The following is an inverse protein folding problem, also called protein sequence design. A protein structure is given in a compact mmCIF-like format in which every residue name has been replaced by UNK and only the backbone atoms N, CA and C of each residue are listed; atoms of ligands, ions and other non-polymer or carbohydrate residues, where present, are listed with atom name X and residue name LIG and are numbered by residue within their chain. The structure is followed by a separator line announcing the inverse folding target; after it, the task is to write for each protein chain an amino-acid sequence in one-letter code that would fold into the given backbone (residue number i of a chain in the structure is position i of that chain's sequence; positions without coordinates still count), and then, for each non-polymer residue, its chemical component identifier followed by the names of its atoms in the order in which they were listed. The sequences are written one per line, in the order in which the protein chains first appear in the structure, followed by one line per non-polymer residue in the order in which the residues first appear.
data_IF_087106609971
#
_entry.id   IF_087106609971
#
_cell.length_a   1.000
_cell.length_b   1.000
_cell.length_c   1.000
_cell.angle_alpha   90.00
_cell.angle_beta   90.00
_cell.angle_gamma   90.00
#
_symmetry.space_group_name_H-M   'P 1'
#
loop_
_entity.id
_entity.type
_entity.pdbx_description
1 polymer ?
#
# COMPACT_ATOMS: atom_id res chain seq x y z
N UNK A 1 35.77 -16.75 25.59
CA UNK A 1 35.46 -15.26 25.73
C UNK A 1 36.62 -14.28 24.74
N UNK A 2 36.05 -13.58 23.63
CA UNK A 2 37.07 -13.18 22.94
C UNK A 2 36.67 -11.82 22.98
N UNK A 3 36.99 -10.79 23.85
CA UNK A 3 36.85 -9.54 24.31
C UNK A 3 35.95 -8.36 23.23
N UNK A 4 35.02 -8.07 23.81
CA UNK A 4 34.28 -7.28 23.50
C UNK A 4 34.70 -5.94 22.84
N UNK A 5 35.81 -6.23 23.10
CA UNK A 5 36.70 -4.34 22.81
C UNK A 5 38.04 -4.41 21.85
N UNK A 6 38.41 -5.73 21.35
CA UNK A 6 39.31 -5.64 20.22
C UNK A 6 38.43 -4.94 19.05
N UNK A 7 39.42 -3.69 18.43
CA UNK A 7 38.82 -3.12 17.23
C UNK A 7 39.67 -3.55 15.90
N UNK A 8 40.55 -4.32 15.97
CA UNK A 8 41.29 -4.93 15.06
C UNK A 8 41.70 -6.85 15.48
N UNK A 9 42.38 -7.11 14.53
CA UNK A 9 42.71 -8.65 14.94
C UNK A 9 44.29 -8.92 14.35
N UNK A 10 45.43 -8.97 15.23
CA UNK A 10 46.79 -8.72 15.05
C UNK A 10 47.47 -10.54 14.68
N UNK A 11 47.96 -10.69 13.70
CA UNK A 11 48.88 -11.99 13.41
C UNK A 11 50.46 -11.58 13.48
N UNK A 12 50.47 -12.61 14.25
CA UNK A 12 52.12 -12.20 14.13
C UNK A 12 52.75 -13.73 13.49
N UNK A 13 53.68 -13.23 12.84
CA UNK A 13 54.48 -14.21 11.76
C UNK A 13 55.83 -14.73 12.24
N UNK A 14 56.36 -15.49 12.41
CA UNK A 14 57.95 -16.41 12.64
C UNK A 14 57.87 -17.17 11.86
N UNK A 15 59.54 -17.15 10.88
CA UNK A 15 60.00 -18.24 9.90
C UNK A 15 60.94 -19.23 11.52
N UNK A 16 61.03 -20.49 11.50
CA UNK A 16 61.99 -21.21 12.12
C UNK A 16 62.36 -22.15 11.08
N UNK A 17 63.55 -22.73 11.27
CA UNK A 17 64.59 -23.27 10.18
C UNK A 17 65.27 -24.44 11.27
N UNK A 18 65.98 -25.60 11.27
CA UNK A 18 66.22 -26.78 12.07
C UNK A 18 67.79 -26.04 12.29
N UNK A 19 68.56 -24.86 11.74
CA UNK A 19 69.78 -24.62 12.16
C UNK A 19 70.02 -24.56 13.52
N UNK A 20 71.47 -24.86 13.80
CA UNK A 20 71.78 -24.74 15.06
C UNK A 20 72.32 -23.29 15.55
N UNK A 21 72.47 -21.93 14.85
CA UNK A 21 72.19 -20.46 15.18
C UNK A 21 71.33 -20.07 14.36
N UNK A 22 71.04 -18.94 14.53
CA UNK A 22 70.17 -17.95 14.18
C UNK A 22 69.44 -18.92 13.50
N UNK A 23 68.26 -19.55 13.92
CA UNK A 23 67.09 -20.66 13.62
C UNK A 23 66.23 -19.76 13.52
N UNK A 24 65.52 -18.43 13.69
CA UNK A 24 64.62 -17.72 14.13
C UNK A 24 64.20 -16.19 13.01
N UNK A 25 63.34 -15.90 12.17
CA UNK A 25 63.24 -14.55 12.01
C UNK A 25 63.53 -13.55 12.95
N UNK A 26 63.06 -12.17 12.86
CA UNK A 26 62.40 -12.16 13.39
C UNK A 26 60.50 -11.98 13.50
N UNK A 27 59.91 -11.35 14.22
CA UNK A 27 58.44 -11.39 14.47
C UNK A 27 58.15 -10.37 13.68
N UNK A 28 57.05 -10.41 12.31
CA UNK A 28 56.57 -9.62 11.91
C UNK A 28 54.85 -9.84 12.36
N UNK A 29 54.46 -8.91 12.28
CA UNK A 29 53.16 -8.35 12.64
C UNK A 29 52.17 -7.57 11.77
N UNK A 30 51.09 -8.09 11.68
CA UNK A 30 50.26 -7.60 10.90
C UNK A 30 48.76 -7.61 11.54
N UNK A 31 48.43 -6.42 11.61
CA UNK A 31 46.85 -5.96 11.90
C UNK A 31 45.92 -6.01 10.93
N UNK A 32 44.56 -6.20 11.55
CA UNK A 32 43.42 -6.46 10.73
C UNK A 32 42.35 -5.37 10.86
N UNK A 33 42.37 -4.29 10.94
CA UNK A 33 40.86 -3.52 11.62
C UNK A 33 39.73 -4.27 11.04
N UNK A 34 38.61 -4.23 11.91
CA UNK A 34 37.21 -4.53 11.97
C UNK A 34 36.63 -3.66 11.84
N UNK A 35 35.54 -4.06 10.72
CA UNK A 35 34.31 -3.05 10.29
C UNK A 35 33.13 -3.72 10.57
N UNK A 36 32.10 -2.34 11.29
CA UNK A 36 30.68 -2.83 11.35
C UNK A 36 29.73 -3.21 9.84
N UNK A 37 29.49 -3.98 9.37
CA UNK A 37 28.67 -4.23 8.11
C UNK A 37 26.95 -4.40 9.03
N UNK A 38 26.01 -3.92 8.57
CA UNK A 38 24.61 -4.30 9.05
C UNK A 38 24.12 -3.54 7.62
N UNK A 39 23.51 -4.70 7.23
CA UNK A 39 22.28 -4.81 5.89
C UNK A 39 20.93 -4.71 6.09
N UNK A 40 20.41 -3.39 6.74
CA UNK A 40 19.01 -3.60 7.28
C UNK A 40 18.28 -3.41 6.53
N UNK A 41 17.30 -4.22 6.16
CA UNK A 41 15.74 -3.54 4.99
C UNK A 41 14.56 -3.30 5.57
N UNK A 42 14.18 -2.96 5.16
CA UNK A 42 12.39 -2.41 5.61
C UNK A 42 11.72 -3.07 4.55
N UNK A 43 10.66 -3.79 4.59
CA UNK A 43 9.71 -4.58 3.89
C UNK A 43 7.68 -4.25 3.76
N UNK A 44 7.57 -3.84 3.19
CA UNK A 44 6.10 -3.63 3.75
C UNK A 44 4.61 -4.04 2.21
N UNK A 45 3.56 -4.33 2.97
CA UNK A 45 2.63 -5.32 2.38
C UNK A 45 1.32 -4.97 2.66
N UNK A 46 0.41 -5.06 1.65
CA UNK A 46 -1.19 -4.59 2.23
C UNK A 46 -2.09 -5.68 1.45
N UNK A 47 -3.04 -6.45 2.52
CA UNK A 47 -3.52 -7.55 2.24
C UNK A 47 -5.28 -6.90 2.52
N UNK A 48 -5.86 -6.75 1.81
CA UNK A 48 -5.81 -6.52 0.23
C UNK A 48 -4.92 -5.65 -0.10
N UNK A 49 -4.36 -5.77 -1.63
CA UNK A 49 -3.86 -4.41 -2.25
C UNK A 49 -4.32 -3.73 -2.60
N UNK A 50 -5.76 -4.18 -2.90
CA UNK A 50 -6.65 -3.13 -3.79
C UNK A 50 -8.01 -3.47 -3.62
N UNK A 51 -8.97 -2.60 -3.72
CA UNK A 51 -10.56 -3.03 -2.78
C UNK A 51 -11.41 -2.48 -4.16
N UNK A 52 -12.26 -3.24 -4.57
CA UNK A 52 -13.20 -2.84 -5.55
C UNK A 52 -14.72 -2.01 -4.56
N UNK A 53 -15.04 -1.24 -5.34
CA UNK A 53 -16.38 -0.38 -4.52
C UNK A 53 -17.22 -0.38 -5.91
N UNK A 54 -18.69 -0.70 -5.50
CA UNK A 54 -19.42 -0.79 -4.38
C UNK A 54 -19.03 -1.65 -3.76
N UNK A 55 -19.13 -1.57 -2.17
CA UNK A 55 -18.76 -2.68 -1.26
C UNK A 55 -20.46 -3.61 -0.82
N UNK A 56 -20.43 -5.09 -1.83
CA UNK A 56 -21.38 -5.56 -1.53
C UNK A 56 -22.50 -5.71 0.19
N UNK A 57 -23.31 -5.34 0.24
CA UNK A 57 -24.45 -5.53 1.52
C UNK A 57 -24.07 -4.80 2.78
N UNK A 58 -23.05 -3.76 1.94
CA UNK A 58 -22.98 -2.72 2.87
C UNK A 58 -23.71 -1.54 2.95
N UNK A 59 -24.20 -1.09 4.20
CA UNK A 59 -25.14 0.15 4.35
C UNK A 59 -24.12 1.17 5.23
N UNK A 60 -24.64 2.06 4.49
CA UNK A 60 -24.14 3.27 5.84
C UNK A 60 -25.13 3.51 7.61
N UNK A 61 -23.82 3.42 8.42
CA UNK A 61 -24.40 3.53 9.94
C UNK A 61 -24.14 5.10 10.32
N UNK A 62 -24.57 5.87 10.69
CA UNK A 62 -24.02 7.01 11.57
C UNK A 62 -23.73 6.74 12.89
N UNK A 63 -23.99 5.66 13.41
CA UNK A 63 -23.01 5.16 14.70
C UNK A 63 -22.67 3.55 14.48
N UNK A 64 -21.32 3.67 14.15
CA UNK A 64 -21.00 2.24 13.63
C UNK A 64 -20.03 1.52 15.11
N UNK A 65 -20.69 0.11 15.31
CA UNK A 65 -20.45 -0.45 16.58
C UNK A 65 -19.31 -1.88 16.33
N UNK A 66 -19.21 -2.33 15.12
CA UNK A 66 -18.59 -3.61 14.46
C UNK A 66 -17.59 -3.17 13.68
N UNK A 67 -16.60 -4.01 13.56
CA UNK A 67 -15.64 -3.55 12.22
C UNK A 67 -16.41 -3.44 10.80
N UNK A 68 -17.22 -4.37 11.03
CA UNK A 68 -18.00 -4.28 9.59
C UNK A 68 -19.09 -3.54 9.14
N UNK A 69 -19.23 -2.53 10.02
CA UNK A 69 -19.88 -1.61 10.05
C UNK A 69 -19.41 -0.22 9.55
N UNK A 70 -17.85 -0.35 9.47
CA UNK A 70 -16.75 0.68 8.69
C UNK A 70 -17.04 0.09 7.37
N UNK A 71 -16.62 -1.08 7.17
CA UNK A 71 -16.30 -1.47 6.02
C UNK A 71 -15.02 -2.47 5.85
N UNK A 72 -14.59 -3.32 4.76
CA UNK A 72 -13.65 -3.95 4.60
C UNK A 72 -11.99 -4.02 5.28
N UNK A 73 -11.70 -4.87 5.80
CA UNK A 73 -10.18 -5.21 6.32
C UNK A 73 -9.18 -4.70 5.67
N UNK A 74 -8.49 -4.13 5.76
CA UNK A 74 -7.23 -3.79 5.13
C UNK A 74 -6.20 -4.20 6.52
N UNK A 75 -5.27 -4.76 6.11
CA UNK A 75 -4.06 -5.20 6.99
C UNK A 75 -2.97 -4.63 6.74
N UNK A 76 -2.27 -3.65 6.81
CA UNK A 76 -0.65 -3.20 6.42
C UNK A 76 0.15 -3.79 7.38
N UNK A 77 1.28 -4.99 6.91
CA UNK A 77 2.34 -5.70 7.31
C UNK A 77 3.45 -5.05 7.26
N UNK A 78 4.78 -4.48 8.00
CA UNK A 78 5.97 -3.66 7.92
C UNK A 78 6.97 -5.00 8.72
N UNK A 79 7.79 -5.42 7.72
CA UNK A 79 8.91 -6.43 8.21
C UNK A 79 10.37 -5.69 8.31
N UNK A 80 10.71 -5.83 9.54
CA UNK A 80 12.27 -5.34 9.63
C UNK A 80 12.83 -6.08 9.83
N UNK A 81 13.96 -6.38 8.51
CA UNK A 81 14.99 -7.41 8.99
C UNK A 81 17.04 -7.37 8.79
N UNK A 82 17.74 -7.66 9.29
CA UNK A 82 18.64 -7.51 9.51
C UNK A 82 19.83 -8.33 9.07
N UNK A 83 19.97 -8.07 7.45
CA UNK A 83 20.25 -9.54 6.72
C UNK A 83 21.97 -9.41 6.70
N UNK A 84 22.54 -8.12 7.18
CA UNK A 84 23.71 -7.97 7.38
C UNK A 84 24.99 -8.94 8.64
N UNK A 85 25.72 -8.93 8.15
CA UNK A 85 26.51 -9.71 9.65
C UNK A 85 27.01 -8.83 10.84
N UNK A 86 26.84 -7.67 10.93
CA UNK A 86 26.86 -6.85 12.05
C UNK A 86 25.14 -7.06 12.69
N UNK A 87 25.35 -7.07 14.43
CA UNK A 87 24.31 -6.78 15.00
C UNK A 87 23.89 -5.09 15.58
N UNK A 88 22.55 -4.65 15.24
CA UNK A 88 22.56 -3.35 15.78
C UNK A 88 21.98 -3.39 16.86
N UNK A 89 21.83 -2.82 18.54
CA UNK A 89 21.16 -2.80 19.58
C UNK A 89 20.18 -2.02 19.68
N UNK A 90 19.93 -0.43 18.93
CA UNK A 90 18.79 -0.10 18.53
C UNK A 90 18.36 0.81 16.45
N UNK A 91 17.50 0.68 16.92
CA UNK A 91 16.82 1.40 15.49
C UNK A 91 15.49 2.02 16.11
N UNK A 92 15.33 3.31 15.45
CA UNK A 92 13.85 4.06 14.80
C UNK A 92 13.18 3.81 14.29
N UNK A 93 11.95 3.37 14.39
CA UNK A 93 10.96 3.21 12.95
C UNK A 93 9.96 4.44 12.80
N UNK A 94 9.49 4.72 11.63
CA UNK A 94 8.62 5.84 11.90
C UNK A 94 7.55 5.54 10.89
N UNK A 95 6.39 5.13 11.01
CA UNK A 95 5.16 5.01 10.20
C UNK A 95 4.34 5.68 10.43
N UNK A 96 4.27 6.83 8.74
CA UNK A 96 3.26 7.49 8.74
C UNK A 96 1.80 7.22 7.42
N UNK A 97 0.63 7.23 8.82
CA UNK A 97 -0.67 6.63 8.12
C UNK A 97 -1.44 7.42 7.32
N UNK A 98 -1.79 7.22 6.43
CA UNK A 98 -2.94 8.34 5.88
C UNK A 98 -4.20 8.28 6.61
N UNK A 99 -4.45 8.69 7.46
CA UNK A 99 -6.06 8.71 8.53
C UNK A 99 -7.05 9.48 8.17
N UNK A 100 -6.82 10.99 7.42
CA UNK A 100 -7.48 11.33 6.78
C UNK A 100 -7.75 12.31 5.94
N UNK A 101 -8.53 13.05 5.65
CA UNK A 101 -8.45 13.78 4.00
C UNK A 101 -10.05 14.54 3.88
N UNK A 102 -9.43 16.02 3.96
CA UNK A 102 -10.53 16.84 3.69
C UNK A 102 -11.50 16.64 4.91
N UNK A 103 -11.41 16.19 6.20
CA UNK A 103 -12.07 16.16 7.51
C UNK A 103 -12.63 14.19 7.04
N UNK A 104 -12.69 13.70 6.14
CA UNK A 104 -13.03 12.38 5.74
C UNK A 104 -11.85 11.50 6.08
N UNK A 105 -12.74 9.92 6.85
CA UNK A 105 -11.37 9.34 7.62
C UNK A 105 -11.27 8.48 6.27
N UNK A 106 -9.71 7.55 6.13
CA UNK A 106 -9.61 6.98 5.18
C UNK A 106 -9.79 5.75 5.74
N UNK A 107 -8.46 5.28 6.31
CA UNK A 107 -8.36 3.77 6.63
C UNK A 107 -8.00 4.23 8.21
N UNK A 108 -8.96 3.67 8.78
CA UNK A 108 -9.49 3.50 10.18
C UNK A 108 -9.02 2.52 11.06
N UNK A 109 -7.66 2.92 12.13
CA UNK A 109 -6.57 1.46 12.86
C UNK A 109 -7.70 0.92 13.96
N UNK A 110 -7.57 -0.40 13.50
CA UNK A 110 -8.77 -1.01 15.13
C UNK A 110 -7.57 -1.50 16.17
N UNK A 111 -6.15 -1.66 15.48
CA UNK A 111 -5.34 -2.30 16.42
C UNK A 111 -4.47 -2.54 15.58
N UNK A 112 -3.00 -2.62 16.28
CA UNK A 112 -1.69 -3.13 16.04
C UNK A 112 -1.10 -4.14 16.62
N UNK A 113 -0.50 -5.10 16.25
CA UNK A 113 -0.12 -6.06 16.92
C UNK A 113 1.66 -5.93 16.53
N UNK A 114 2.18 -6.49 17.68
CA UNK A 114 4.14 -6.16 17.14
C UNK A 114 4.70 -8.17 17.24
N UNK A 115 5.61 -8.51 16.77
CA UNK A 115 6.43 -9.73 16.59
C UNK A 115 7.89 -9.09 16.95
N UNK A 116 8.76 -9.86 18.00
CA UNK A 116 10.53 -9.35 17.81
C UNK A 116 10.45 -8.05 18.94
N UNK A 117 11.41 -7.06 19.18
CA UNK A 117 11.95 -7.10 20.06
C UNK A 117 11.86 -5.53 20.03
N UNK A 118 10.25 -4.91 19.48
CA UNK A 118 9.96 -3.79 19.41
C UNK A 118 8.99 -3.10 20.53
N UNK A 119 8.75 -1.71 20.55
CA UNK A 119 7.57 -1.22 21.28
C UNK A 119 7.10 -0.13 20.31
N UNK A 120 6.14 0.64 20.13
CA UNK A 120 5.42 1.04 19.68
C UNK A 120 4.58 2.15 20.10
N UNK A 121 4.27 3.28 20.26
CA UNK A 121 3.73 4.16 20.26
C UNK A 121 2.74 5.42 19.22
N UNK A 122 1.74 5.81 19.34
CA UNK A 122 0.84 6.26 18.31
C UNK A 122 0.63 7.82 18.70
N UNK A 123 0.56 8.69 18.06
CA UNK A 123 0.31 9.90 18.41
C UNK A 123 -0.81 10.89 18.54
N UNK A 124 -1.85 9.42 18.16
CA UNK A 124 -2.91 9.82 18.26
C UNK A 124 -3.64 8.49 19.08
N UNK A 125 -4.89 8.46 19.54
CA UNK A 125 -5.73 7.27 19.97
C UNK A 125 -5.69 6.35 19.15
N UNK A 126 -5.77 4.98 19.11
CA UNK A 126 -6.26 3.93 18.27
C UNK A 126 -7.43 3.56 18.45
N UNK A 127 -8.03 3.24 17.89
CA UNK A 127 -9.59 3.25 17.81
C UNK A 127 -10.58 4.05 18.67
N UNK A 128 -10.70 5.52 17.99
CA UNK A 128 -11.05 6.21 19.23
C UNK A 128 -12.88 6.11 19.24
N UNK A 129 -13.31 5.19 18.36
CA UNK A 129 -14.75 5.06 18.68
C UNK A 129 -15.59 3.83 19.36
N UNK A 130 -13.93 2.91 20.13
CA UNK A 130 -13.84 1.77 20.47
C UNK A 130 -14.98 0.38 20.23
N UNK A 131 -14.41 0.45 18.85
CA UNK A 131 -14.65 -0.38 17.74
C UNK A 131 -14.79 -1.75 18.19
N UNK A 132 -15.75 -3.06 18.51
CA UNK A 132 -15.63 -4.07 18.86
C UNK A 132 -14.92 -4.92 18.02
N UNK A 133 -13.34 -5.50 19.31
CA UNK A 133 -12.75 -6.08 18.02
C UNK A 133 -13.15 -8.06 18.04
N UNK A 134 -13.83 -8.45 16.66
CA UNK A 134 -13.80 -9.80 16.92
C UNK A 134 -12.76 -10.84 17.15
N UNK A 135 -12.56 -10.74 18.37
CA UNK A 135 -11.69 -12.03 19.33
C UNK A 135 -11.77 -13.34 18.26
N UNK A 136 -10.78 -13.18 17.00
CA UNK A 136 -10.12 -14.59 16.11
C UNK A 136 -9.56 -15.52 17.41
N UNK A 137 -10.69 -16.39 17.48
CA UNK A 137 -9.59 -17.59 18.81
C UNK A 137 -8.55 -17.60 18.09
N UNK A 138 -7.53 -18.46 18.74
CA UNK A 138 -6.22 -18.99 18.28
C UNK A 138 -6.82 -20.17 18.30
N UNK A 139 -6.49 -20.60 16.32
CA UNK A 139 -6.53 -21.64 16.21
C UNK A 139 -5.33 -22.47 16.44
N UNK A 140 -5.33 -23.44 17.19
CA UNK A 140 -4.74 -24.62 17.64
C UNK A 140 -4.74 -25.80 16.69
N UNK A 141 -3.71 -25.47 16.02
CA UNK A 141 -3.79 -27.53 15.08
C UNK A 141 -4.21 -27.57 13.94
N UNK A 142 -3.25 -27.97 13.01
CA UNK A 142 -2.76 -28.83 12.47
C UNK A 142 -1.11 -28.97 11.70
N UNK A 143 -0.64 -29.79 12.78
CA UNK A 143 0.98 -30.33 11.15
C UNK A 143 -0.17 -31.33 10.46
N UNK A 144 -0.29 -31.15 9.00
CA UNK A 144 0.25 -32.16 7.93
C UNK A 144 1.47 -31.77 6.99
N UNK A 145 2.00 -32.65 6.96
CA UNK A 145 2.90 -32.56 5.87
C UNK A 145 3.02 -32.41 3.89
N UNK A 146 3.77 -31.91 3.76
CA UNK A 146 3.95 -32.02 2.09
C UNK A 146 3.14 -31.56 1.20
N UNK A 147 3.74 -30.86 0.59
CA UNK A 147 3.43 -30.44 -1.10
C UNK A 147 4.21 -29.18 -1.95
N UNK A 148 5.45 -29.77 -2.52
CA UNK A 148 6.10 -28.72 -3.13
C UNK A 148 5.24 -28.60 -4.37
N UNK A 149 5.04 -27.31 -4.72
CA UNK A 149 5.00 -26.44 -5.90
C UNK A 149 5.63 -25.10 -6.18
N UNK A 150 6.91 -24.92 -6.63
CA UNK A 150 7.86 -23.82 -7.02
C UNK A 150 6.74 -23.36 -8.30
N UNK A 151 6.54 -22.40 -8.13
CA UNK A 151 6.08 -21.53 -9.22
C UNK A 151 6.67 -19.56 -8.91
N UNK A 152 8.24 -19.62 -9.74
CA UNK A 152 8.91 -18.78 -9.35
C UNK A 152 8.51 -17.40 -9.92
N UNK A 153 7.18 -16.56 -9.61
CA UNK A 153 7.18 -15.50 -9.65
C UNK A 153 8.56 -14.42 -9.40
N UNK A 154 9.24 -14.28 -10.75
CA UNK A 154 10.24 -13.16 -10.96
C UNK A 154 9.79 -12.06 -10.72
N UNK A 155 9.78 -10.91 -8.98
CA UNK A 155 9.25 -9.71 -8.82
C UNK A 155 11.06 -9.14 -9.22
N UNK A 156 10.40 -8.58 -10.81
CA UNK A 156 11.33 -7.44 -11.22
C UNK A 156 11.49 -6.47 -10.65
N UNK A 157 12.62 -6.74 -9.65
CA UNK A 157 13.24 -5.34 -8.71
C UNK A 157 13.67 -4.03 -9.62
N UNK A 158 12.98 -2.67 -9.36
CA UNK A 158 13.04 -1.46 -9.91
C UNK A 158 14.12 -0.99 -9.23
N UNK A 159 15.38 -0.89 -8.58
CA UNK A 159 16.24 0.13 -8.37
C UNK A 159 15.63 1.39 -8.23
N UNK A 160 16.17 1.82 -6.87
CA UNK A 160 16.77 2.86 -6.53
C UNK A 160 16.03 3.98 -7.21
N UNK A 161 14.91 5.39 -6.74
CA UNK A 161 14.95 6.76 -6.52
C UNK A 161 14.67 7.12 -4.92
N UNK A 162 15.28 7.58 -4.10
CA UNK A 162 14.95 8.67 -3.06
C UNK A 162 14.66 9.45 -4.03
N UNK A 163 13.30 9.89 -3.60
CA UNK A 163 12.92 11.48 -3.08
C UNK A 163 12.24 10.88 -1.28
N UNK A 164 12.37 12.02 -0.88
CA UNK A 164 11.42 11.65 0.74
C UNK A 164 10.11 12.13 -0.10
N UNK A 165 9.56 11.12 -0.80
CA UNK A 165 7.90 10.95 -0.67
C UNK A 165 7.11 11.06 0.95
N UNK A 166 6.70 12.02 0.90
CA UNK A 166 5.90 12.20 2.40
C UNK A 166 4.91 10.76 2.01
N UNK A 167 4.75 9.86 2.97
CA UNK A 167 4.04 8.80 2.48
C UNK A 167 2.26 9.16 2.59
N UNK A 168 2.38 10.24 3.48
CA UNK A 168 0.79 10.79 3.48
C UNK A 168 0.42 11.93 2.69
N UNK A 169 1.28 12.45 1.67
CA UNK A 169 0.78 13.27 0.43
C UNK A 169 -0.12 14.69 1.37
N UNK A 170 -1.21 14.72 1.05
CA UNK A 170 -1.90 15.78 1.21
C UNK A 170 -3.09 15.44 1.92
N UNK A 171 -2.72 14.07 2.50
CA UNK A 171 -4.03 13.80 3.74
C UNK A 171 -3.13 13.93 5.09
N UNK A 172 -3.80 14.10 5.93
CA UNK A 172 -3.42 13.76 7.35
C UNK A 172 -3.07 12.86 8.11
N UNK A 173 -1.68 12.69 8.45
CA UNK A 173 -1.07 11.35 9.24
C UNK A 173 -1.41 11.16 10.44
N UNK A 174 -2.02 10.02 10.75
CA UNK A 174 -1.23 9.84 11.74
C UNK A 174 -0.14 8.86 12.04
N UNK A 175 1.18 9.42 13.07
CA UNK A 175 2.44 8.61 13.17
C UNK A 175 2.50 7.54 14.05
N UNK A 176 2.78 6.67 14.07
CA UNK A 176 3.57 5.82 14.87
C UNK A 176 4.64 5.35 14.84
N UNK A 177 5.36 5.73 16.16
CA UNK A 177 7.30 5.71 16.70
C UNK A 177 7.29 3.93 17.26
N UNK A 178 8.16 3.36 16.46
CA UNK A 178 8.61 1.91 16.89
C UNK A 178 10.28 2.33 17.52
N UNK A 179 10.04 1.62 18.48
CA UNK A 179 11.64 1.53 19.38
C UNK A 179 12.37 -0.03 18.69
N UNK A 180 13.09 -0.36 18.01
CA UNK A 180 12.94 -1.83 17.88
C UNK A 180 14.83 -2.25 18.69
N UNK A 181 14.71 -3.08 19.38
CA UNK A 181 15.76 -3.43 20.15
C UNK A 181 17.07 -4.74 19.19
N UNK A 182 17.52 -5.04 20.06
CA UNK A 182 18.76 -5.78 19.48
C UNK A 182 18.33 -6.48 18.28
N UNK A 183 18.75 -6.63 17.57
CA UNK A 183 18.51 -7.60 16.32
C UNK A 183 19.80 -8.16 15.78
N UNK A 184 19.84 -9.33 15.64
CA UNK A 184 20.77 -9.80 15.41
C UNK A 184 20.79 -10.36 13.96
N UNK A 185 21.83 -10.91 12.90
CA UNK A 185 22.01 -11.58 11.88
C UNK A 185 21.05 -12.44 11.44
N UNK A 186 19.79 -12.29 10.46
CA UNK A 186 18.75 -13.08 10.18
C UNK A 186 17.35 -12.56 10.97
N UNK A 187 17.43 -12.34 12.05
CA UNK A 187 16.49 -11.95 12.77
C UNK A 187 15.72 -10.59 12.06
N UNK A 188 14.16 -10.88 12.52
CA UNK A 188 13.33 -9.76 11.94
C UNK A 188 12.43 -9.02 13.01
N UNK A 189 11.95 -7.99 13.05
CA UNK A 189 10.54 -7.58 14.21
C UNK A 189 9.62 -7.30 13.20
N UNK A 190 8.31 -7.21 13.19
CA UNK A 190 7.29 -7.00 12.17
C UNK A 190 5.96 -6.56 13.42
N UNK A 191 5.56 -5.55 12.84
CA UNK A 191 4.71 -4.55 12.82
C UNK A 191 3.37 -4.78 12.28
N UNK A 192 2.51 -5.50 12.62
CA UNK A 192 1.18 -5.74 12.08
C UNK A 192 -0.12 -4.27 12.22
N UNK A 193 -0.61 -3.77 11.17
CA UNK A 193 -1.86 -2.97 11.67
C UNK A 193 -3.02 -3.19 10.81
N UNK A 194 -4.13 -4.12 11.59
CA UNK A 194 -5.53 -3.91 12.10
C UNK A 194 -6.25 -3.15 11.41
N UNK A 195 -6.79 -2.67 10.15
CA UNK A 195 -7.21 -1.57 9.76
C UNK A 195 -8.59 -1.64 9.31
N UNK A 196 -9.86 -0.73 8.78
CA UNK A 196 -10.61 -0.72 8.34
C UNK A 196 -11.09 0.14 7.41
N UNK A 197 -11.30 0.22 5.84
CA UNK A 197 -11.85 0.82 5.02
C UNK A 197 -12.97 2.16 5.36
N UNK A 198 -12.64 3.33 5.58
CA UNK A 198 -14.05 3.92 5.83
C UNK A 198 -14.72 3.95 4.38
N UNK A 199 -15.72 3.06 4.18
CA UNK A 199 -16.31 2.86 3.15
C UNK A 199 -17.21 3.87 2.52
N UNK A 200 -17.97 4.49 4.00
CA UNK A 200 -18.64 6.07 3.97
C UNK A 200 -18.43 6.59 2.70
N UNK A 201 -16.54 7.46 3.41
CA UNK A 201 -16.02 8.04 2.64
C UNK A 201 -15.94 7.80 1.27
N UNK A 202 -15.75 6.62 1.13
CA UNK A 202 -15.66 6.77 -0.48
C UNK A 202 -16.94 6.13 -1.96
N UNK A 203 -17.44 5.67 -1.13
CA UNK A 203 -19.24 5.45 -1.35
C UNK A 203 -20.26 7.23 -1.69
N UNK A 204 -19.68 8.05 -1.46
CA UNK A 204 -20.40 9.45 -1.55
C UNK A 204 -20.50 9.71 -3.46
N UNK A 205 -21.40 10.18 -3.52
CA UNK A 205 -21.61 10.65 -5.24
C UNK A 205 -20.50 11.74 -5.72
N UNK A 206 -19.36 12.37 -4.82
CA UNK A 206 -18.48 13.19 -5.10
C UNK A 206 -17.51 12.41 -5.98
N UNK A 207 -17.20 11.26 -4.86
CA UNK A 207 -15.72 9.80 -5.19
C UNK A 207 -16.11 8.80 -5.93
N UNK A 208 -17.46 8.88 -6.07
CA UNK A 208 -17.99 8.19 -7.85
C UNK A 208 -17.13 7.96 -8.57
N UNK A 209 -16.96 6.56 -8.76
CA UNK A 209 -15.89 6.32 -10.57
C UNK A 209 -14.18 7.14 -10.24
N UNK A 210 -14.33 7.35 -8.75
CA UNK A 210 -12.70 7.96 -8.81
C UNK A 210 -11.78 6.89 -8.13
N UNK A 211 -10.69 6.81 -8.88
CA UNK A 211 -9.74 5.46 -8.11
C UNK A 211 -8.87 6.38 -7.20
N UNK A 212 -8.70 6.19 -5.95
CA UNK A 212 -8.02 6.49 -4.58
C UNK A 212 -6.92 5.76 -4.35
N UNK A 213 -5.40 6.23 -4.01
CA UNK A 213 -4.35 5.63 -4.08
C UNK A 213 -3.82 5.66 -2.08
N UNK A 214 -4.10 4.85 -1.41
CA UNK A 214 -3.89 5.26 -0.10
C UNK A 214 -2.43 4.45 0.27
N UNK A 215 -1.67 5.51 0.42
CA UNK A 215 -0.26 5.31 0.57
C UNK A 215 0.11 5.25 1.71
N UNK A 216 0.53 4.30 2.66
CA UNK A 216 1.35 4.55 4.24
C UNK A 216 3.08 4.46 3.80
N UNK A 217 3.64 5.01 4.43
CA UNK A 217 5.22 4.99 4.76
C UNK A 217 5.94 4.67 5.93
N UNK A 218 6.57 3.89 6.18
CA UNK A 218 7.64 3.92 7.00
C UNK A 218 8.55 3.52 6.43
N UNK A 219 9.87 4.54 7.31
CA UNK A 219 11.09 4.80 7.69
C UNK A 219 11.84 4.20 8.67
N UNK A 220 13.30 3.92 8.73
CA UNK A 220 13.78 3.63 9.97
C UNK A 220 14.78 4.87 9.84
N UNK A 221 15.60 4.29 11.25
CA UNK A 221 17.51 4.96 11.28
C UNK A 221 17.77 3.88 12.30
N UNK A 222 18.87 3.27 11.92
CA UNK A 222 19.42 2.40 12.85
C UNK A 222 20.64 3.54 13.95
N UNK A 223 20.32 3.40 15.11
CA UNK A 223 20.88 4.59 16.30
C UNK A 223 22.22 4.29 17.03
N UNK A 224 22.29 3.07 17.28
CA UNK A 224 22.78 2.29 18.27
C UNK A 224 23.47 0.77 17.99
N UNK A 225 24.64 0.47 17.51
CA UNK A 225 25.64 -0.59 17.75
C UNK A 225 25.82 -1.19 19.09
N UNK A 226 25.96 -2.56 18.99
CA UNK A 226 27.02 -2.88 20.40
C UNK A 226 28.49 -2.55 20.36
N UNK A 227 28.99 -2.54 19.38
CA UNK A 227 30.37 -2.17 19.02
C UNK A 227 31.25 -1.06 19.42
N UNK A 228 31.12 -0.02 20.74
CA UNK A 228 31.26 1.06 20.71
C UNK A 228 32.70 1.60 20.35
N UNK A 229 33.33 0.95 20.06
CA UNK A 229 35.41 1.06 19.81
C UNK A 229 35.58 0.88 18.10
N UNK A 230 34.35 0.86 17.28
CA UNK A 230 34.47 0.56 15.62
C UNK A 230 33.53 2.25 14.91
N UNK A 231 34.08 2.70 14.59
CA UNK A 231 33.56 3.60 13.51
C UNK A 231 32.29 3.24 13.29
N UNK A 232 30.84 3.42 13.49
CA UNK A 232 30.06 3.72 12.89
C UNK A 232 29.34 3.85 11.68
N UNK A 233 29.11 3.33 10.66
CA UNK A 233 28.51 3.86 9.18
C UNK A 233 27.59 5.09 9.76
N UNK A 234 27.65 6.00 8.81
CA UNK A 234 26.43 7.19 8.74
C UNK A 234 25.72 6.53 7.61
N UNK A 235 24.60 6.89 9.05
CA UNK A 235 22.74 6.24 8.75
C UNK A 235 22.70 5.24 7.67
N UNK A 236 22.51 4.28 8.70
CA UNK A 236 21.71 3.01 8.06
C UNK A 236 20.24 3.38 8.27
N UNK A 237 20.19 3.94 7.11
CA UNK A 237 18.40 4.31 7.11
C UNK A 237 17.84 3.87 5.71
N UNK A 238 16.58 3.39 5.41
CA UNK A 238 15.83 3.00 4.77
C UNK A 238 14.40 3.33 4.73
N UNK A 239 13.39 3.56 3.37
CA UNK A 239 12.00 3.30 3.84
C UNK A 239 11.02 2.81 2.76
N UNK A 240 9.90 2.59 3.16
CA UNK A 240 9.37 1.50 2.49
C UNK A 240 8.14 2.25 2.21
N UNK A 241 6.98 1.98 0.77
CA UNK A 241 5.69 2.94 0.60
C UNK A 241 4.76 1.02 0.59
N UNK A 242 3.84 1.39 1.24
CA UNK A 242 3.32 0.19 1.56
C UNK A 242 1.24 1.32 0.87
N UNK A 243 0.62 0.67 -0.31
CA UNK A 243 -0.32 0.98 -0.89
C UNK A 243 -1.48 0.29 -0.95
N UNK A 244 -2.60 0.66 -0.75
CA UNK A 244 -4.06 0.03 -1.49
C UNK A 244 -4.61 0.88 -2.02
N UNK A 245 -4.73 0.16 -2.87
CA UNK A 245 -5.97 1.01 -4.26
C UNK A 245 -7.27 1.01 -3.74
N UNK A 246 -8.44 1.64 -4.13
CA UNK A 246 -9.56 1.82 -4.48
C UNK A 246 -10.10 2.15 -5.46
N UNK A 247 -10.63 1.33 -6.30
CA UNK A 247 -11.51 0.82 -7.39
C UNK A 247 -12.37 0.85 -7.50
N UNK A 248 -13.12 2.00 -8.69
CA UNK A 248 -14.44 1.49 -8.91
C UNK A 248 -15.16 1.01 -9.80
N UNK A 249 -15.62 -0.47 -9.44
CA UNK A 249 -15.82 -1.77 -10.19
C UNK A 249 -17.33 -1.22 -11.64
N UNK A 250 -17.26 -0.15 -11.94
CA UNK A 250 -18.19 0.03 -12.69
C UNK A 250 -17.68 0.40 -13.81
N UNK A 251 -17.60 -0.21 -14.98
CA UNK A 251 -16.97 0.55 -16.02
C UNK A 251 -18.53 0.95 -16.24
N UNK A 252 -19.26 2.92 -16.98
CA UNK A 252 -20.30 2.32 -17.23
C UNK A 252 -20.16 1.53 -18.49
N UNK A 253 -20.98 0.66 -18.07
CA UNK A 253 -21.59 0.16 -19.40
C UNK A 253 -21.71 0.95 -20.66
N UNK A 254 -21.42 1.44 -21.54
CA UNK A 254 -21.55 2.56 -22.58
C UNK A 254 -23.16 2.11 -23.01
N UNK A 255 -23.67 2.97 -22.85
CA UNK A 255 -24.87 2.90 -22.84
C UNK A 255 -25.67 3.04 -24.28
N UNK A 256 -25.41 1.43 -24.89
CA UNK A 256 -25.79 1.03 -25.95
C UNK A 256 -27.47 1.69 -26.18
N UNK A 257 -27.62 2.28 -26.72
CA UNK A 257 -28.86 2.94 -26.98
C UNK A 257 -28.89 2.05 -28.16
N UNK A 258 -30.12 1.15 -27.94
CA UNK A 258 -30.32 -0.66 -28.48
C UNK A 258 -30.94 0.10 -29.65
N UNK A 259 -30.79 -0.38 -31.61
CA UNK A 259 -30.57 -0.06 -32.52
C UNK A 259 -32.48 -0.16 -32.70
N UNK A 260 -32.76 -1.20 -31.90
CA UNK A 260 -34.11 -0.99 -32.02
C UNK A 260 -35.34 0.78 -32.16
N UNK A 261 -34.48 1.17 -30.67
CA UNK A 261 -35.49 2.44 -30.58
C UNK A 261 -35.31 3.56 -31.66
N UNK A 262 -33.91 3.32 -32.10
CA UNK A 262 -33.12 4.18 -33.63
C UNK A 262 -33.83 3.80 -34.59
N UNK A 263 -34.26 3.09 -34.91
CA UNK A 263 -35.44 2.42 -35.64
C UNK A 263 -37.15 2.98 -36.03
N UNK A 264 -37.55 2.57 -34.03
CA UNK A 264 -38.72 3.28 -33.97
C UNK A 264 -38.50 4.47 -34.12
N UNK A 265 -37.50 5.31 -33.51
CA UNK A 265 -37.80 6.63 -34.00
C UNK A 265 -38.08 7.12 -35.30
N UNK A 266 -37.01 6.47 -36.14
CA UNK A 266 -37.03 6.74 -37.84
C UNK A 266 -38.56 5.87 -38.26
N UNK A 267 -39.08 5.08 -37.88
CA UNK A 267 -40.19 4.88 -38.56
C UNK A 267 -41.21 5.79 -38.00
N UNK A 268 -41.39 6.34 -36.85
CA UNK A 268 -42.50 7.09 -36.37
C UNK A 268 -42.48 8.36 -36.94
N UNK A 269 -40.92 8.99 -37.30
CA UNK A 269 -40.47 10.40 -38.12
C UNK A 269 -41.24 10.45 -39.59
N UNK A 270 -40.78 9.00 -40.14
CA UNK A 270 -41.38 8.72 -41.49
C UNK A 270 -43.15 8.40 -41.71
N UNK A 271 -43.64 7.82 -40.33
CA UNK A 271 -44.62 8.03 -40.70
C UNK A 271 -45.57 9.32 -40.09
N UNK A 272 -45.24 10.06 -39.47
CA UNK A 272 -45.16 11.41 -38.99
C UNK A 272 -44.88 12.30 -40.57
N UNK A 273 -44.07 12.57 -41.07
CA UNK A 273 -44.08 13.36 -42.62
C UNK A 273 -44.82 12.81 -43.66
N UNK A 274 -45.48 11.16 -44.01
CA UNK A 274 -46.00 11.09 -44.46
C UNK A 274 -47.68 11.27 -44.45
N UNK A 275 -47.88 11.68 -42.98
CA UNK A 275 -49.31 12.33 -42.60
C UNK A 275 -48.90 13.86 -43.50
N UNK A 276 -47.79 14.50 -42.97
CA UNK A 276 -47.98 15.96 -43.46
C UNK A 276 -47.64 16.01 -45.00
N UNK A 277 -47.26 15.35 -45.38
CA UNK A 277 -47.06 15.28 -47.01
C UNK A 277 -49.23 15.17 -47.51
N UNK A 278 -49.57 14.02 -46.91
CA UNK A 278 -51.18 13.73 -46.68
C UNK A 278 -51.63 14.56 -46.90
N UNK A 279 -51.84 15.12 -45.91
CA UNK A 279 -52.39 16.51 -45.07
C UNK A 279 -52.10 17.88 -46.42
N UNK A 280 -51.23 17.87 -46.69
CA UNK A 280 -50.44 19.05 -47.77
C UNK A 280 -50.91 18.64 -48.86
N UNK A 281 -51.04 17.53 -49.31
CA UNK A 281 -52.12 17.03 -50.81
C UNK A 281 -53.29 17.50 -50.93
N UNK A 282 -53.86 17.02 -49.73
CA UNK A 282 -55.29 16.89 -49.79
C UNK A 282 -55.79 18.86 -49.59
N UNK A 283 -54.84 19.53 -48.68
CA UNK A 283 -55.14 21.11 -49.18
C UNK A 283 -54.68 21.37 -50.01
N UNK A 284 -53.85 21.31 -50.41
CA UNK A 284 -53.79 21.38 -52.09
C UNK A 284 -55.08 21.18 -52.94
N UNK A 285 -55.38 20.20 -52.92
CA UNK A 285 -56.64 19.03 -53.94
C UNK A 285 -57.65 20.72 -53.19
N UNK A 286 -57.91 20.58 -52.14
CA UNK A 286 -58.73 21.69 -51.57
C UNK A 286 -58.84 23.08 -51.95
N UNK A 287 -57.64 23.81 -51.84
CA UNK A 287 -57.35 25.25 -52.75
C UNK A 287 -57.44 25.26 -53.80
N UNK A 288 -56.75 23.81 -54.83
CA UNK A 288 -57.69 23.95 -56.25
C UNK A 288 -58.97 24.01 -56.64
N UNK A 289 -59.88 23.17 -55.48
CA UNK A 289 -60.99 23.22 -56.11
C UNK A 289 -61.93 24.43 -55.54
N UNK A 290 -61.24 25.53 -54.45
CA UNK A 290 -61.75 26.49 -54.38
C UNK A 290 -61.53 27.84 -55.13
N UNK A 291 -60.80 27.73 -55.87
CA UNK A 291 -60.50 28.81 -57.12
C UNK A 291 -61.06 28.56 -58.27
N UNK A 292 -62.20 29.32 -58.61
CA UNK A 292 -62.24 29.48 -60.18
C UNK A 292 -62.00 30.25 -60.68
N UNK A 293 -60.50 31.02 -61.27
CA UNK A 293 -59.96 32.12 -61.62
C UNK A 293 -60.70 32.18 -63.30
N UNK A 294 -61.43 32.91 -63.40
CA UNK A 294 -62.29 33.26 -64.26
C UNK A 294 -61.30 34.63 -64.95
N UNK A 295 -60.51 33.85 -66.07
CA UNK A 295 -59.44 35.14 -66.82
C UNK A 295 -60.31 35.44 -67.27
N UNK A 296 -61.02 36.63 -67.68
CA UNK A 296 -61.32 37.85 -68.79
C UNK A 296 -60.05 38.55 -69.23
N UNK A 297 -60.04 37.55 -70.45
CA UNK A 297 -58.99 38.66 -71.54
C UNK A 297 -59.18 40.09 -71.82
N UNK A 298 -58.75 40.90 -71.70
CA UNK A 298 -58.81 42.11 -72.74
C UNK A 298 -57.22 42.85 -72.58
#
# INVERSE_FOLDING_TARGET
QQSEMDTSVKFDLQIRSSNLFNNLSPVSSYQVDLAISAAVEIRGVSSPDHIFLPIPNWQPKENPETEDDIGPLVQHIYELRNNGPSTFSKLMLNLQWPYKYNNNTLLYIIKYEIEGPMNCTSDMEINPLKIKVSTSQQDERNETLSGEDIRNHQIHRRDLSIPEEDGCGNADCLKIFCQVGRLERGKTAILYLKSRLWAQTFMTKENQNHSYSLKSSASFNVIEFPYKNLSFPEDVQNSTIVTTNILWGIQPAPITVQVWVIILAVLAGLLLLALLVFIMHKVSEYLMKSCPFSLKIN
#
